data_IF_773404876632
#
_entry.id   IF_773404876632
#
_cell.length_a   1.000
_cell.length_b   1.000
_cell.length_c   1.000
_cell.angle_alpha   90.00
_cell.angle_beta   90.00
_cell.angle_gamma   90.00
#
_symmetry.space_group_name_H-M   'P 1'
#
loop_
_entity.id
_entity.type
_entity.pdbx_description
1 polymer ?
#
# COMPACT_ATOMS: atom_id res chain seq x y z
N UNK A 1 -1.19 -53.92 -20.79
CA UNK A 1 -0.63 -53.24 -20.94
C UNK A 1 -1.33 -52.12 -20.52
N UNK A 2 -1.96 -51.42 -19.26
CA UNK A 2 -2.79 -50.68 -18.92
C UNK A 2 -1.97 -49.73 -18.73
N UNK A 3 -2.21 -48.77 -19.25
CA UNK A 3 -1.89 -46.98 -19.14
C UNK A 3 -2.46 -46.37 -17.82
N UNK A 4 -2.49 -46.31 -16.84
CA UNK A 4 -2.74 -45.54 -15.75
C UNK A 4 -2.76 -43.92 -16.16
N UNK A 5 -3.99 -43.56 -16.37
CA UNK A 5 -3.45 -41.97 -16.29
C UNK A 5 -3.65 -41.15 -15.35
N UNK A 6 -3.20 -40.26 -14.57
CA UNK A 6 -3.13 -39.58 -13.52
C UNK A 6 -4.12 -38.21 -13.89
N UNK A 7 -5.02 -38.20 -13.09
CA UNK A 7 -5.97 -36.55 -13.30
C UNK A 7 -4.79 -35.70 -12.73
N UNK A 8 -4.48 -34.65 -13.49
CA UNK A 8 -4.04 -33.91 -13.05
C UNK A 8 -4.99 -32.59 -12.17
N UNK A 9 -5.24 -32.49 -11.23
CA UNK A 9 -5.69 -31.41 -10.28
C UNK A 9 -5.44 -30.20 -10.85
N UNK A 10 -6.05 -29.65 -11.04
CA UNK A 10 -6.25 -28.29 -11.51
C UNK A 10 -6.27 -27.13 -10.30
N UNK A 11 -5.45 -26.72 -9.49
CA UNK A 11 -5.68 -25.75 -8.31
C UNK A 11 -5.72 -24.37 -9.05
N UNK A 12 -7.07 -24.47 -8.88
CA UNK A 12 -7.67 -22.89 -9.34
C UNK A 12 -7.28 -21.79 -8.24
N UNK A 13 -5.91 -21.47 -8.66
CA UNK A 13 -5.54 -20.26 -7.39
C UNK A 13 -6.60 -18.81 -7.73
N UNK A 14 -7.78 -18.90 -6.15
CA UNK A 14 -8.60 -17.92 -6.29
C UNK A 14 -7.92 -16.80 -6.15
N UNK A 15 -7.82 -16.12 -6.98
CA UNK A 15 -6.75 -14.63 -6.68
C UNK A 15 -7.56 -13.88 -5.65
N UNK A 16 -6.46 -14.02 -4.34
CA UNK A 16 -6.82 -12.87 -3.87
C UNK A 16 -6.90 -11.38 -4.04
N UNK A 17 -7.69 -10.83 -3.37
CA UNK A 17 -7.80 -9.25 -4.06
C UNK A 17 -6.64 -8.61 -3.05
N UNK A 18 -5.81 -9.28 -2.27
CA UNK A 18 -4.72 -8.62 -1.79
C UNK A 18 -3.20 -7.82 -2.23
N UNK A 19 -3.42 -8.19 -3.58
CA UNK A 19 -2.00 -7.85 -4.67
C UNK A 19 -1.98 -6.63 -5.07
N UNK A 20 -3.12 -5.61 -4.64
CA UNK A 20 -3.33 -3.89 -5.16
C UNK A 20 -2.32 -4.03 -4.45
N UNK A 21 -1.25 -4.04 -4.07
CA UNK A 21 -0.21 -3.33 -3.60
C UNK A 21 0.92 -4.32 -3.64
N UNK A 22 2.19 -3.70 -5.02
CA UNK A 22 3.20 -4.78 -5.26
C UNK A 22 4.29 -4.09 -4.28
N UNK A 23 4.63 -5.71 -3.39
CA UNK A 23 6.05 -5.55 -2.75
C UNK A 23 7.62 -5.32 -3.95
N UNK A 24 8.14 -4.32 -3.78
CA UNK A 24 9.15 -4.00 -4.29
C UNK A 24 10.72 -4.15 -3.48
N UNK A 25 10.88 -5.33 -2.94
CA UNK A 25 11.67 -5.53 -1.80
C UNK A 25 12.74 -6.64 -2.13
N UNK A 26 14.13 -6.68 -2.31
CA UNK A 26 14.96 -7.85 -2.27
C UNK A 26 14.80 -8.73 -1.18
N UNK A 27 14.50 -9.89 -1.60
CA UNK A 27 14.08 -11.38 -0.70
C UNK A 27 14.96 -11.38 0.25
N UNK A 28 15.83 -10.55 0.47
CA UNK A 28 16.59 -10.82 2.16
C UNK A 28 16.33 -9.77 3.33
N UNK A 29 15.10 -8.92 3.63
CA UNK A 29 15.05 -8.17 4.63
C UNK A 29 13.77 -8.65 5.09
N UNK A 30 13.68 -8.60 6.60
CA UNK A 30 11.97 -8.63 6.99
C UNK A 30 11.11 -8.07 6.52
N UNK A 31 10.25 -8.98 5.84
CA UNK A 31 9.13 -8.49 5.00
C UNK A 31 7.74 -8.08 5.66
N UNK A 32 6.75 -7.57 5.56
CA UNK A 32 5.57 -7.53 5.73
C UNK A 32 4.85 -9.08 5.76
N UNK A 33 5.13 -9.49 4.97
CA UNK A 33 4.69 -11.50 4.69
C UNK A 33 5.58 -11.89 5.79
N UNK A 34 6.74 -11.83 5.94
CA UNK A 34 7.64 -12.46 7.27
C UNK A 34 6.98 -12.18 8.36
N UNK A 35 6.47 -10.92 8.54
CA UNK A 35 5.76 -10.75 9.83
C UNK A 35 4.05 -11.29 9.93
N UNK A 36 3.52 -11.22 8.52
CA UNK A 36 2.48 -11.99 8.53
C UNK A 36 2.51 -13.26 8.80
N UNK A 37 3.19 -14.14 8.43
CA UNK A 37 3.84 -15.66 8.63
C UNK A 37 4.49 -15.92 10.12
N UNK A 38 5.10 -14.71 10.30
CA UNK A 38 4.79 -15.32 11.93
C UNK A 38 3.75 -14.88 13.01
N UNK A 39 3.23 -13.61 12.86
CA UNK A 39 1.62 -13.63 12.91
C UNK A 39 0.56 -15.27 12.95
N UNK A 40 0.99 -15.90 11.84
CA UNK A 40 0.12 -16.71 11.49
C UNK A 40 0.29 -17.77 12.59
N UNK A 41 1.83 -17.90 12.55
CA UNK A 41 3.00 -19.02 13.00
C UNK A 41 2.17 -18.90 14.71
N UNK A 42 2.14 -17.48 15.62
CA UNK A 42 1.62 -17.49 16.85
C UNK A 42 0.38 -17.19 16.68
N UNK A 43 -0.72 -17.35 15.85
CA UNK A 43 -1.78 -17.78 15.69
C UNK A 43 -2.01 -18.91 16.21
N UNK A 44 -1.27 -19.83 15.90
CA UNK A 44 -1.37 -21.62 15.88
C UNK A 44 -1.01 -22.07 17.43
N UNK A 45 -0.16 -20.96 18.29
CA UNK A 45 0.46 -20.90 19.75
C UNK A 45 -0.39 -20.34 20.94
N UNK A 46 -1.89 -20.47 20.41
CA UNK A 46 -2.99 -20.08 21.38
C UNK A 46 -2.99 -18.72 22.01
N UNK A 47 -2.46 -17.92 20.95
CA UNK A 47 -2.93 -15.89 20.93
C UNK A 47 -3.27 -15.73 20.07
N UNK A 48 -4.28 -16.40 19.38
CA UNK A 48 -4.75 -16.39 17.98
C UNK A 48 -6.06 -15.42 17.73
N UNK A 49 -6.88 -15.10 18.56
CA UNK A 49 -8.25 -14.58 18.12
C UNK A 49 -7.85 -12.61 18.26
N UNK A 50 -7.04 -12.09 18.53
CA UNK A 50 -6.48 -10.94 19.00
C UNK A 50 -5.34 -10.52 18.18
N UNK A 51 -4.92 -11.65 17.39
CA UNK A 51 -3.79 -11.41 16.55
C UNK A 51 -4.87 -11.50 14.76
N UNK A 52 -5.76 -12.57 15.01
CA UNK A 52 -6.54 -12.67 13.79
C UNK A 52 -6.96 -11.02 13.68
N UNK A 53 -7.98 -10.60 14.49
CA UNK A 53 -8.49 -9.34 14.36
C UNK A 53 -7.74 -8.41 13.94
N UNK A 54 -6.62 -8.16 14.24
CA UNK A 54 -5.18 -7.42 13.90
C UNK A 54 -4.85 -7.49 12.20
N UNK A 55 -5.10 -9.10 11.74
CA UNK A 55 -4.34 -9.19 10.18
C UNK A 55 -5.57 -8.41 9.99
N UNK A 56 -7.06 -9.01 10.03
CA UNK A 56 -8.13 -8.69 8.68
C UNK A 56 -8.42 -6.91 9.22
N UNK A 57 -8.16 -6.33 10.34
CA UNK A 57 -8.07 -5.03 10.10
C UNK A 57 -7.03 -4.36 9.50
N UNK A 58 -5.98 -4.98 9.24
CA UNK A 58 -4.85 -4.60 8.49
C UNK A 58 -5.39 -4.48 6.92
N UNK A 59 -5.56 -6.20 6.80
CA UNK A 59 -6.43 -6.08 5.59
C UNK A 59 -6.99 -5.24 5.03
N UNK A 60 -8.42 -4.71 5.86
CA UNK A 60 -9.20 -3.98 5.71
C UNK A 60 -8.49 -2.03 5.45
N UNK A 61 -7.51 -1.92 6.19
CA UNK A 61 -7.09 -0.70 5.70
C UNK A 61 -6.36 -0.31 4.77
N UNK A 62 -5.50 -1.54 4.15
CA UNK A 62 -4.75 -1.94 2.98
C UNK A 62 -5.80 -1.75 1.89
N UNK A 63 -7.15 -2.37 1.90
CA UNK A 63 -7.82 -1.65 0.64
C UNK A 63 -8.64 -0.71 1.19
N UNK A 64 -8.95 0.19 2.05
CA UNK A 64 -9.10 0.88 2.21
C UNK A 64 -8.37 2.41 1.90
N UNK A 65 -6.56 1.80 2.12
CA UNK A 65 -5.12 3.25 1.82
C UNK A 65 -5.42 3.15 0.30
N UNK A 66 -5.66 1.97 -0.30
CA UNK A 66 -5.28 1.94 -2.21
C UNK A 66 -6.75 2.81 -2.49
N UNK A 67 -8.09 2.62 -2.26
CA UNK A 67 -8.55 3.58 -2.29
C UNK A 67 -8.79 4.58 -1.93
N UNK A 68 -8.35 5.15 -0.72
CA UNK A 68 -7.84 7.00 -0.61
C UNK A 68 -6.76 7.11 -1.54
N UNK A 69 -5.94 6.20 -1.65
CA UNK A 69 -4.76 6.67 -2.66
C UNK A 69 -5.39 7.36 -4.31
N UNK A 70 -5.98 6.32 -4.80
CA UNK A 70 -6.67 6.22 -6.11
C UNK A 70 -7.46 7.64 -6.11
N UNK A 71 -7.95 8.07 -4.78
CA UNK A 71 -8.82 9.21 -4.79
C UNK A 71 -8.54 10.52 -5.09
N UNK A 72 -7.14 10.29 -4.20
CA UNK A 72 -5.91 11.52 -3.95
C UNK A 72 -5.47 11.60 -5.51
N UNK A 73 -5.01 10.63 -6.66
CA UNK A 73 -4.44 10.65 -7.79
C UNK A 73 -5.50 11.30 -8.69
N UNK A 74 -6.59 10.93 -8.66
CA UNK A 74 -8.09 11.44 -9.35
C UNK A 74 -7.79 13.08 -9.10
N UNK A 75 -7.96 13.26 -7.64
CA UNK A 75 -8.08 14.80 -7.23
C UNK A 75 -6.63 15.73 -8.19
N UNK A 76 -5.72 14.98 -7.70
CA UNK A 76 -4.57 15.42 -8.15
C UNK A 76 -4.54 15.61 -10.25
N UNK A 77 -5.36 14.90 -10.67
CA UNK A 77 -5.27 14.93 -12.02
C UNK A 77 -6.15 16.03 -12.86
N UNK A 78 -7.40 16.46 -11.51
CA UNK A 78 -8.44 17.37 -12.04
C UNK A 78 -8.18 18.65 -11.90
N UNK A 79 -6.71 18.84 -10.91
CA UNK A 79 -5.97 19.99 -10.94
C UNK A 79 -4.83 20.50 -11.60
N UNK A 80 -4.45 19.32 -12.77
CA UNK A 80 -3.41 18.68 -14.04
C UNK A 80 -2.18 18.48 -13.51
N UNK A 81 -2.11 17.80 -12.00
CA UNK A 81 -1.01 17.10 -11.73
C UNK A 81 -1.31 16.05 -11.79
N UNK A 82 0.14 15.41 -12.57
CA UNK A 82 0.41 13.29 -12.91
C UNK A 82 1.16 12.91 -11.80
N UNK A 83 0.85 12.06 -11.22
CA UNK A 83 0.85 11.40 -10.55
C UNK A 83 2.40 10.23 -11.24
N UNK A 84 3.62 10.58 -10.68
CA UNK A 84 4.56 9.50 -11.54
C UNK A 84 4.40 8.20 -10.88
N UNK A 85 4.69 8.19 -9.18
CA UNK A 85 4.38 7.15 -8.54
C UNK A 85 3.66 7.40 -7.10
N UNK A 86 3.31 5.97 -6.84
CA UNK A 86 2.92 6.08 -5.09
C UNK A 86 3.38 5.20 -4.68
N UNK A 87 3.99 5.48 -2.95
CA UNK A 87 4.15 4.44 -2.33
C UNK A 87 3.91 4.25 -1.10
N UNK A 88 3.44 2.54 -0.42
CA UNK A 88 2.98 3.07 0.93
C UNK A 88 4.06 2.27 1.80
N UNK A 89 3.80 3.15 2.55
CA UNK A 89 4.68 2.33 4.09
C UNK A 89 3.52 1.92 5.36
N UNK A 90 3.96 1.05 6.08
CA UNK A 90 2.82 0.85 6.74
C UNK A 90 4.00 1.32 8.44
N UNK A 91 3.73 2.20 9.38
CA UNK A 91 4.08 2.32 10.26
C UNK A 91 3.79 1.61 11.63
N UNK A 92 2.29 1.27 11.49
CA UNK A 92 1.28 0.22 12.52
C UNK A 92 0.25 -0.33 11.80
N UNK A 93 -0.08 -1.24 12.15
CA UNK A 93 -1.41 -1.95 11.78
C UNK A 93 -2.63 -0.74 11.34
N UNK A 94 -2.90 0.23 12.02
CA UNK A 94 -3.76 1.02 12.08
C UNK A 94 -2.95 2.54 11.13
N UNK A 95 -2.23 2.57 11.09
CA UNK A 95 -0.94 3.58 10.78
C UNK A 95 -0.22 3.75 9.80
N UNK A 96 -0.99 4.27 8.35
CA UNK A 96 -0.30 4.30 7.33
C UNK A 96 0.22 5.18 6.24
N UNK A 97 1.04 5.27 5.83
CA UNK A 97 2.06 6.47 5.15
C UNK A 97 2.08 6.47 3.73
N UNK A 98 1.39 7.09 2.70
CA UNK A 98 1.34 7.50 1.67
C UNK A 98 3.02 8.53 1.24
N UNK A 99 3.47 8.01 0.06
CA UNK A 99 3.73 9.06 -0.83
C UNK A 99 3.86 8.81 -1.86
N UNK A 100 3.40 10.15 -3.22
CA UNK A 100 3.24 10.35 -3.96
C UNK A 100 4.15 11.37 -4.94
N UNK A 101 4.82 10.98 -5.70
CA UNK A 101 6.16 11.48 -6.41
C UNK A 101 5.33 12.18 -7.85
N UNK A 102 5.62 13.26 -7.27
CA UNK A 102 5.13 14.34 -8.69
C UNK A 102 6.33 15.12 -9.55
N UNK A 103 5.80 15.61 -10.33
CA UNK A 103 6.78 16.56 -11.59
C UNK A 103 7.22 17.36 -10.51
N UNK A 104 8.79 17.99 -10.35
CA UNK A 104 9.16 18.53 -9.79
C UNK A 104 8.34 20.17 -10.10
N UNK A 105 8.22 20.46 -11.15
CA UNK A 105 7.54 21.62 -11.99
C UNK A 105 5.94 21.67 -10.92
N UNK A 106 5.60 20.51 -10.63
CA UNK A 106 4.36 21.01 -10.56
C UNK A 106 4.17 20.99 -8.64
N UNK A 107 5.45 21.08 -7.79
CA UNK A 107 5.43 21.70 -6.63
C UNK A 107 5.44 22.99 -6.69
N UNK A 108 5.75 23.59 -7.96
CA UNK A 108 6.02 25.40 -7.86
C UNK A 108 4.57 25.84 -8.68
N UNK A 109 3.30 25.28 -9.06
CA UNK A 109 1.92 25.26 -9.11
C UNK A 109 1.27 25.71 -7.98
N UNK A 110 0.67 26.71 -8.28
CA UNK A 110 -0.42 26.47 -7.21
C UNK A 110 -1.53 25.92 -7.02
N UNK A 111 -2.06 25.29 -8.12
CA UNK A 111 -2.79 24.36 -7.68
C UNK A 111 -2.27 23.28 -6.94
N UNK A 112 -0.74 22.88 -6.56
CA UNK A 112 -0.41 21.99 -5.35
C UNK A 112 -1.21 22.24 -3.90
N UNK A 113 -1.37 23.51 -3.52
CA UNK A 113 -2.03 24.29 -2.56
C UNK A 113 -3.46 23.76 -2.67
N UNK A 114 -4.45 23.77 -3.49
CA UNK A 114 -5.73 22.88 -3.62
C UNK A 114 -5.58 21.69 -3.28
N UNK A 115 -4.32 20.50 -4.05
CA UNK A 115 -3.97 19.34 -3.78
C UNK A 115 -4.70 18.98 -2.22
N UNK A 116 -3.29 20.00 -1.61
CA UNK A 116 -3.14 19.45 -0.20
C UNK A 116 -4.27 19.98 0.72
N UNK A 117 -5.10 20.58 0.46
CA UNK A 117 -6.77 20.92 1.19
C UNK A 117 -7.34 19.70 0.78
N UNK A 118 -7.43 19.31 -0.19
CA UNK A 118 -8.07 18.13 -0.49
C UNK A 118 -7.80 17.00 0.17
N UNK A 119 -6.35 16.80 -0.09
CA UNK A 119 -5.49 15.22 1.13
C UNK A 119 -5.66 15.36 2.26
N UNK A 120 -5.71 16.92 3.07
CA UNK A 120 -6.56 17.14 4.41
C UNK A 120 -7.52 16.74 4.92
N UNK A 121 -8.21 17.63 3.85
CA UNK A 121 -9.89 17.05 3.83
C UNK A 121 -10.10 15.37 3.74
N UNK A 122 -9.75 14.83 3.38
CA UNK A 122 -9.89 13.14 3.15
C UNK A 122 -9.26 12.36 4.45
N UNK A 123 -8.03 13.19 4.61
CA UNK A 123 -7.08 12.34 6.02
C UNK A 123 -7.90 12.97 7.39
N UNK A 124 -8.52 13.79 7.48
CA UNK A 124 -9.44 14.10 8.58
C UNK A 124 -10.77 13.31 8.59
N UNK A 125 -11.46 13.10 7.32
CA UNK A 125 -13.06 12.66 7.49
C UNK A 125 -12.39 11.05 7.94
N UNK A 126 -10.89 10.57 7.38
CA UNK A 126 -11.08 8.83 7.39
C UNK A 126 -10.37 8.38 8.38
N UNK A 127 -9.98 9.88 9.34
CA UNK A 127 -9.23 9.17 10.49
C UNK A 127 -10.04 8.50 11.47
N UNK A 128 -9.96 7.97 12.35
CA UNK A 128 -10.27 6.69 13.49
C UNK A 128 -9.03 6.13 14.40
N UNK A 129 -9.15 5.67 15.46
CA UNK A 129 -8.35 5.03 16.45
C UNK A 129 -8.23 3.73 15.75
N UNK A 130 -9.20 2.81 14.23
CA UNK A 130 -8.18 1.62 13.77
C UNK A 130 -7.81 2.01 12.42
N UNK A 131 -7.73 3.10 12.08
CA UNK A 131 -7.23 3.67 10.35
C UNK A 131 -7.09 5.17 11.11
N UNK A 132 -5.68 5.12 10.56
CA UNK A 132 -5.30 6.29 10.03
C UNK A 132 -4.27 6.81 9.08
N UNK A 133 -4.64 7.12 8.06
CA UNK A 133 -3.60 7.51 6.69
C UNK A 133 -3.13 9.18 6.70
N UNK A 134 -1.87 8.84 6.05
CA UNK A 134 -1.17 10.27 5.66
C UNK A 134 -0.65 10.22 4.34
N UNK A 135 -0.78 10.94 3.68
CA UNK A 135 -0.13 11.57 2.60
C UNK A 135 0.78 12.87 2.25
N UNK A 136 1.70 12.69 1.82
CA UNK A 136 3.08 13.29 1.09
C UNK A 136 3.29 13.38 -0.30
N UNK A 137 3.30 14.75 -0.72
CA UNK A 137 3.77 14.97 -2.02
C UNK A 137 5.23 15.11 -1.86
N UNK A 138 6.05 14.75 -3.15
CA UNK A 138 7.58 14.61 -2.95
C UNK A 138 7.82 15.00 -4.61
N UNK A 139 8.55 15.90 -4.89
CA UNK A 139 9.20 15.91 -5.94
C UNK A 139 9.85 15.09 -6.85
N UNK A 140 9.77 14.28 -7.74
CA UNK A 140 10.11 13.26 -8.25
C UNK A 140 11.04 14.12 -9.60
N UNK A 141 12.81 13.82 -9.06
CA UNK A 141 13.97 14.69 -9.68
C UNK A 141 15.34 14.29 -9.25
N UNK A 142 15.95 14.34 -10.20
CA UNK A 142 17.70 13.69 -9.97
C UNK A 142 18.02 13.63 -8.44
N UNK A 143 17.76 14.39 -7.65
CA UNK A 143 17.97 14.61 -6.31
C UNK A 143 17.27 13.77 -5.46
N UNK A 144 16.38 12.94 -5.64
CA UNK A 144 15.36 11.80 -4.75
C UNK A 144 16.01 10.53 -5.10
N UNK A 145 16.43 9.96 -4.01
CA UNK A 145 16.93 8.43 -3.56
C UNK A 145 15.89 8.10 -3.35
N UNK A 146 15.52 6.77 -4.29
CA UNK A 146 14.36 6.38 -4.21
C UNK A 146 14.82 4.92 -3.53
N UNK A 147 16.10 4.69 -3.56
CA UNK A 147 16.72 3.41 -2.61
C UNK A 147 16.15 3.93 -1.49
N UNK A 148 16.50 4.96 -0.86
CA UNK A 148 16.02 5.43 0.31
C UNK A 148 14.54 5.34 1.09
N UNK A 149 13.78 6.01 -0.15
CA UNK A 149 12.72 5.28 0.14
C UNK A 149 12.17 4.28 0.51
N UNK A 150 12.21 3.14 -0.03
CA UNK A 150 12.47 1.77 0.20
C UNK A 150 13.24 1.18 1.52
N UNK A 151 14.24 1.72 1.69
CA UNK A 151 14.94 1.86 3.35
C UNK A 151 14.14 2.29 4.28
N UNK A 152 13.30 3.81 3.54
CA UNK A 152 12.58 3.98 5.04
C UNK A 152 11.38 3.62 4.77
N UNK A 153 11.06 2.21 4.41
CA UNK A 153 10.17 1.47 4.55
C UNK A 153 8.81 1.79 3.62
N UNK A 154 8.93 2.71 2.56
CA UNK A 154 7.65 2.51 1.44
C UNK A 154 8.35 1.44 0.40
N UNK A 155 8.08 0.55 1.01
CA UNK A 155 8.34 -1.18 0.15
C UNK A 155 7.33 -1.12 -0.66
N UNK A 156 5.72 -0.78 -0.60
CA UNK A 156 4.67 -1.26 -1.54
C UNK A 156 4.25 -0.08 -2.11
N UNK A 157 4.42 -0.28 -3.66
CA UNK A 157 4.16 0.51 -4.83
C UNK A 157 2.45 0.22 -5.45
N UNK A 158 1.76 1.80 -5.32
CA UNK A 158 0.45 1.56 -6.07
C UNK A 158 0.66 1.15 -7.45
N UNK A 159 -0.24 0.52 -7.96
CA UNK A 159 -0.50 -0.71 -9.59
C UNK A 159 -2.20 -0.03 -9.36
N UNK A 160 -2.67 0.92 -10.13
CA UNK A 160 -4.13 1.12 -10.79
C UNK A 160 -4.17 -0.04 -11.91
N UNK A 161 -3.61 -1.01 -12.19
CA UNK A 161 -4.01 -1.72 -12.94
C UNK A 161 -4.75 -3.24 -12.66
N UNK A 162 -4.36 -3.28 -11.41
CA UNK A 162 -4.25 -3.99 -10.13
C UNK A 162 -5.97 -4.62 -9.94
#
# INVERSE_FOLDING_TARGET
MSSVGHPSVSQSNGGNASTVWIRTVPSKSFTDDDVIQAWEKGKQDGVSELIGLAVDQLERNMKAAFAHTKEVINIMAQFGIEAVEARLRLDTWNRLKVIILVPASAMDSENIYKVYDEISAIESREQSDRYCITFSLLADGETLNKSRLVSDGYIREFNAEA
#
